data_IF_758290819739
#
_entry.id   IF_758290819739
#
_cell.length_a   1.000
_cell.length_b   1.000
_cell.length_c   1.000
_cell.angle_alpha   90.00
_cell.angle_beta   90.00
_cell.angle_gamma   90.00
#
_symmetry.space_group_name_H-M   'P 1'
#
loop_
_entity.id
_entity.type
_entity.pdbx_description
1 polymer ?
#
# COMPACT_ATOMS: atom_id res chain seq x y z
N UNK A 1 -7.93 17.36 -3.43
CA UNK A 1 -7.77 18.22 -3.34
C UNK A 1 -6.11 18.13 -2.78
N UNK A 2 -4.87 17.94 -3.90
CA UNK A 2 -3.68 17.88 -3.59
C UNK A 2 -3.72 19.27 -3.05
N UNK A 3 -2.68 18.79 -2.14
CA UNK A 3 -1.67 19.96 -1.40
C UNK A 3 -0.57 20.79 -2.25
N UNK A 4 -0.18 21.71 -2.56
CA UNK A 4 1.18 21.93 -3.08
C UNK A 4 1.68 22.14 -1.46
N UNK A 5 2.27 21.91 -0.39
CA UNK A 5 2.82 22.44 0.88
C UNK A 5 4.35 23.01 0.17
N UNK A 6 4.38 24.03 -0.01
CA UNK A 6 5.09 24.98 0.48
C UNK A 6 6.05 25.46 1.52
N UNK A 7 6.67 24.56 2.48
CA UNK A 7 6.75 24.11 3.80
C UNK A 7 8.49 25.00 3.81
N UNK A 8 8.42 25.88 4.58
CA UNK A 8 10.18 26.16 4.50
C UNK A 8 10.91 25.56 5.67
N UNK A 9 11.64 24.29 4.99
CA UNK A 9 12.51 23.20 5.73
C UNK A 9 13.16 24.24 6.51
N UNK A 10 12.65 24.63 8.01
CA UNK A 10 13.94 24.31 8.99
C UNK A 10 13.35 23.06 10.09
N UNK A 11 14.36 22.17 9.67
CA UNK A 11 14.90 21.19 10.85
C UNK A 11 13.08 20.06 10.65
N UNK A 12 12.80 19.69 9.82
CA UNK A 12 12.40 18.58 9.71
C UNK A 12 12.79 17.64 8.60
N UNK A 13 13.16 15.99 9.41
CA UNK A 13 13.82 14.63 9.21
C UNK A 13 12.07 13.86 8.21
N UNK A 14 12.06 14.69 7.21
CA UNK A 14 11.29 14.23 6.40
C UNK A 14 11.36 12.55 6.48
N UNK A 15 12.46 11.96 6.47
CA UNK A 15 12.48 10.84 6.07
C UNK A 15 12.26 9.81 7.47
N UNK A 16 11.85 10.69 8.56
CA UNK A 16 11.63 9.81 10.07
C UNK A 16 9.78 9.57 9.40
N UNK A 17 8.97 10.30 8.84
CA UNK A 17 7.79 10.66 8.86
C UNK A 17 7.48 9.63 8.17
N UNK A 18 8.18 9.38 7.03
CA UNK A 18 7.60 7.68 6.35
C UNK A 18 8.65 6.50 6.57
N UNK A 19 8.05 6.28 7.56
CA UNK A 19 8.71 5.12 8.36
C UNK A 19 8.26 3.56 8.03
N UNK A 20 7.02 3.64 7.68
CA UNK A 20 6.35 2.83 7.47
C UNK A 20 6.51 1.48 6.68
N UNK A 21 7.42 1.95 5.93
CA UNK A 21 8.31 1.36 4.42
C UNK A 21 8.95 0.40 5.62
N UNK A 22 9.40 0.18 6.68
CA UNK A 22 10.07 -0.70 7.42
C UNK A 22 8.99 -1.77 8.21
N UNK A 23 7.93 -1.67 7.57
CA UNK A 23 6.64 -2.21 8.56
C UNK A 23 5.79 -3.21 7.64
N UNK A 24 6.36 -2.93 6.26
CA UNK A 24 5.62 -3.35 5.42
C UNK A 24 6.18 -5.09 5.11
N UNK A 25 5.07 -5.76 4.93
CA UNK A 25 5.72 -7.61 4.84
C UNK A 25 6.19 -7.38 3.17
N UNK A 26 6.75 -6.87 2.73
CA UNK A 26 7.52 -7.19 1.59
C UNK A 26 7.47 -8.05 0.45
N UNK A 27 8.11 -9.62 0.98
CA UNK A 27 7.84 -10.72 0.52
C UNK A 27 6.67 -11.17 0.38
N UNK A 28 5.33 -11.01 0.89
CA UNK A 28 3.66 -10.82 0.80
C UNK A 28 2.95 -10.29 -0.02
N UNK A 29 3.62 -9.36 -0.36
CA UNK A 29 3.39 -7.94 -1.26
C UNK A 29 2.94 -8.94 -2.68
N UNK A 30 1.55 -8.36 -2.78
CA UNK A 30 0.99 -9.60 -4.71
C UNK A 30 0.46 -7.90 -4.71
N UNK A 31 0.56 -7.92 -6.50
CA UNK A 31 -0.14 -7.23 -7.42
C UNK A 31 -0.74 -8.20 -8.54
N UNK A 32 -2.15 -7.91 -8.52
CA UNK A 32 -2.71 -8.44 -9.51
C UNK A 32 -2.76 -7.52 -10.72
N UNK A 33 -2.68 -8.32 -12.36
CA UNK A 33 -2.25 -7.26 -13.51
C UNK A 33 -0.85 -6.71 -13.54
N UNK A 34 0.28 -7.07 -12.87
CA UNK A 34 1.69 -6.66 -13.03
C UNK A 34 2.23 -7.08 -14.44
N UNK A 35 2.73 -6.87 -15.15
CA UNK A 35 3.45 -6.94 -16.61
C UNK A 35 4.38 -8.15 -15.94
N UNK A 36 5.29 -7.74 -15.16
CA UNK A 36 6.43 -8.50 -14.48
C UNK A 36 5.92 -9.30 -12.87
N UNK A 37 5.57 -10.49 -13.17
CA UNK A 37 5.43 -10.59 -11.81
C UNK A 37 6.55 -10.30 -10.91
N UNK A 38 5.68 -10.25 -9.44
CA UNK A 38 6.59 -9.45 -8.42
C UNK A 38 7.76 -8.62 -8.33
N UNK A 39 7.19 -7.31 -9.46
CA UNK A 39 7.72 -6.26 -10.05
C UNK A 39 7.51 -4.98 -9.02
N UNK A 40 6.09 -5.47 -8.07
CA UNK A 40 5.23 -4.62 -7.28
C UNK A 40 6.61 -4.43 -5.49
N UNK A 41 7.39 -5.68 -5.85
CA UNK A 41 8.45 -5.36 -4.56
C UNK A 41 9.41 -4.47 -5.21
N UNK A 42 9.94 -3.89 -5.93
CA UNK A 42 10.89 -2.53 -6.33
C UNK A 42 10.06 -1.29 -5.95
N UNK A 43 8.84 -0.93 -5.97
CA UNK A 43 8.20 -0.04 -5.57
C UNK A 43 8.07 0.83 -4.49
N UNK A 44 8.62 -0.18 -3.41
CA UNK A 44 8.74 -0.30 -2.46
C UNK A 44 9.79 -0.08 -1.40
N UNK A 45 10.51 1.26 -1.27
CA UNK A 45 11.58 1.65 -1.05
C UNK A 45 11.61 3.15 -0.33
N UNK A 46 12.81 3.71 0.50
CA UNK A 46 12.73 4.57 1.72
C UNK A 46 12.83 6.13 0.29
N UNK A 47 12.14 6.85 1.51
CA UNK A 47 11.61 8.07 1.14
C UNK A 47 13.04 8.76 0.09
N UNK A 48 14.08 8.86 0.39
CA UNK A 48 15.48 8.98 -0.02
C UNK A 48 15.49 8.58 -1.61
N UNK A 49 15.08 7.54 -1.59
CA UNK A 49 15.44 6.73 -2.95
C UNK A 49 13.69 7.14 -3.94
N UNK A 50 12.90 7.63 -3.98
CA UNK A 50 11.70 7.82 -3.75
C UNK A 50 11.82 7.97 -5.64
N UNK A 51 12.67 8.63 -5.96
CA UNK A 51 13.11 9.13 -7.51
C UNK A 51 14.01 7.84 -7.78
N UNK A 52 14.51 7.34 -7.48
CA UNK A 52 15.57 6.46 -8.20
C UNK A 52 14.62 5.45 -9.01
N UNK A 53 14.81 5.33 -10.42
CA UNK A 53 14.11 4.60 -11.27
C UNK A 53 14.92 3.66 -11.92
N UNK A 54 16.22 3.30 -10.94
CA UNK A 54 16.83 2.56 -11.64
C UNK A 54 16.70 0.90 -10.64
N UNK A 55 16.21 0.90 -9.38
CA UNK A 55 15.51 -0.70 -9.01
C UNK A 55 14.17 -0.92 -9.71
N UNK A 56 13.90 -0.57 -10.31
CA UNK A 56 12.88 -1.04 -10.70
C UNK A 56 11.35 -0.45 -10.92
N UNK A 57 10.08 -1.05 -11.25
CA UNK A 57 9.30 -0.14 -11.26
C UNK A 57 7.88 -1.04 -11.24
N UNK A 58 6.68 -1.19 -11.18
CA UNK A 58 5.27 -1.59 -11.62
C UNK A 58 5.06 -1.25 -12.49
N UNK A 59 4.60 -1.91 -13.59
CA UNK A 59 3.79 -1.88 -14.71
C UNK A 59 2.85 -3.17 -15.19
N UNK A 60 1.51 -2.35 -15.31
CA UNK A 60 -0.16 -3.31 -15.92
C UNK A 60 0.36 -4.08 -17.13
N UNK A 61 -0.64 -4.91 -17.32
CA UNK A 61 -0.21 -5.46 -18.53
C UNK A 61 -0.49 -4.44 -19.59
N UNK A 62 0.33 -5.23 -20.62
CA UNK A 62 -0.47 -4.41 -22.15
C UNK A 62 -1.70 -4.18 -22.72
N UNK A 63 -2.37 -3.11 -22.67
CA UNK A 63 -3.73 -3.28 -23.25
C UNK A 63 -4.90 -2.72 -21.64
N UNK A 64 -4.39 -2.85 -20.62
CA UNK A 64 -5.25 -2.68 -19.50
C UNK A 64 -4.35 -1.62 -18.08
N UNK A 65 -4.48 -1.05 -18.04
CA UNK A 65 -4.29 0.43 -16.95
C UNK A 65 -4.66 -0.30 -15.85
N UNK A 66 -5.55 -1.07 -15.43
CA UNK A 66 -6.08 -1.76 -14.06
C UNK A 66 -5.04 -2.30 -13.10
N UNK A 67 -4.84 -1.79 -12.08
CA UNK A 67 -3.40 -2.90 -11.38
C UNK A 67 -4.43 -2.74 -10.14
N UNK A 68 -4.31 -3.83 -9.13
CA UNK A 68 -4.51 -4.03 -7.58
C UNK A 68 -3.13 -4.31 -7.29
N UNK A 69 -2.92 -3.79 -6.06
CA UNK A 69 -2.00 -3.80 -5.24
C UNK A 69 -2.17 -4.47 -3.67
N UNK A 70 -2.00 -5.46 -2.95
CA UNK A 70 -2.15 -5.83 -1.58
C UNK A 70 -0.49 -5.57 -0.84
N UNK A 71 -0.86 -5.22 0.20
CA UNK A 71 0.39 -4.74 1.25
C UNK A 71 0.06 -4.97 2.38
N UNK A 72 0.19 -6.30 3.16
CA UNK A 72 0.25 -6.47 4.23
C UNK A 72 1.72 -5.88 5.37
N UNK A 73 1.06 -5.65 6.25
CA UNK A 73 1.78 -4.88 7.44
C UNK A 73 2.26 -6.09 8.59
N UNK A 74 3.76 -5.96 8.88
CA UNK A 74 4.36 -6.79 10.67
C UNK A 74 3.73 -6.61 11.17
N UNK A 75 2.92 -5.04 11.83
CA UNK A 75 2.46 -4.40 12.57
C UNK A 75 1.23 -3.83 12.39
N UNK A 76 0.40 -3.72 13.48
CA UNK A 76 -1.00 -2.68 13.04
C UNK A 76 -0.36 -1.52 12.84
N UNK A 77 -0.44 -0.62 11.44
CA UNK A 77 -0.22 0.51 11.37
C UNK A 77 -1.30 1.82 11.52
N UNK A 78 -0.80 3.09 11.59
CA UNK A 78 -1.80 4.11 11.61
C UNK A 78 -1.46 5.27 10.23
N UNK A 79 -2.04 5.00 9.32
CA UNK A 79 -1.74 5.67 7.65
C UNK A 79 -2.33 6.96 8.27
N UNK A 80 -1.60 8.03 7.79
CA UNK A 80 -1.47 9.49 7.73
C UNK A 80 -1.78 9.94 6.65
N UNK A 81 -0.72 9.88 5.68
CA UNK A 81 -0.68 10.31 4.00
C UNK A 81 -0.36 9.02 3.08
N UNK A 82 -0.45 8.77 1.97
CA UNK A 82 0.15 8.19 1.01
C UNK A 82 0.79 9.07 -0.22
N UNK A 83 1.70 8.28 -0.98
CA UNK A 83 2.56 9.13 -1.74
C UNK A 83 2.50 7.90 -3.04
N UNK A 84 2.47 8.56 -3.96
CA UNK A 84 2.51 7.60 -5.08
C UNK A 84 2.88 8.69 -6.26
N UNK A 85 4.33 7.97 -7.00
CA UNK A 85 4.50 8.11 -8.11
C UNK A 85 4.89 7.48 -9.23
N UNK A 86 4.15 8.01 -10.45
CA UNK A 86 3.90 7.47 -11.32
C UNK A 86 4.80 7.65 -12.65
N UNK A 87 4.90 6.97 -13.60
CA UNK A 87 5.30 7.20 -14.85
C UNK A 87 4.88 8.63 -15.93
N UNK A 88 5.89 8.53 -16.78
CA UNK A 88 5.65 9.88 -17.56
C UNK A 88 4.53 9.71 -18.55
N UNK A 89 4.21 10.89 -19.53
CA UNK A 89 3.52 10.27 -20.80
C UNK A 89 2.03 9.56 -20.40
N UNK A 90 1.72 9.76 -19.42
CA UNK A 90 0.03 9.47 -19.29
C UNK A 90 -0.18 8.30 -18.86
N UNK A 91 0.78 7.71 -18.36
CA UNK A 91 1.08 6.10 -17.78
C UNK A 91 1.23 6.10 -16.23
N UNK A 92 1.25 7.81 -15.77
CA UNK A 92 1.14 7.38 -14.01
C UNK A 92 -0.68 7.44 -13.89
N UNK A 93 -0.64 7.02 -12.83
CA UNK A 93 -2.32 6.83 -12.45
C UNK A 93 -3.06 7.21 -12.48
N UNK A 94 -4.25 7.87 -12.38
CA UNK A 94 -4.90 9.10 -12.53
C UNK A 94 -6.09 9.08 -11.23
N UNK A 95 -6.37 7.91 -10.93
CA UNK A 95 -6.96 7.32 -9.54
C UNK A 95 -6.46 6.51 -8.33
N UNK A 96 -6.59 6.84 -7.42
CA UNK A 96 -6.40 5.69 -6.21
C UNK A 96 -8.02 5.33 -5.36
N UNK A 97 -7.98 4.08 -5.44
CA UNK A 97 -9.28 3.41 -4.27
C UNK A 97 -8.47 2.85 -2.93
N UNK A 98 -9.07 3.12 -2.04
CA UNK A 98 -8.29 2.73 -0.69
C UNK A 98 -9.14 1.19 0.21
N UNK A 99 -8.74 0.25 0.12
CA UNK A 99 -9.47 -0.77 1.08
C UNK A 99 -8.21 -1.23 2.24
N UNK A 100 -8.76 -1.34 3.54
CA UNK A 100 -8.07 -1.84 4.60
C UNK A 100 -8.75 -3.21 5.18
N UNK A 101 -7.81 -3.84 6.10
CA UNK A 101 -7.95 -5.40 6.98
C UNK A 101 -9.01 -6.41 6.09
N UNK A 102 -8.25 -6.37 4.89
CA UNK A 102 -9.58 -7.63 3.74
C UNK A 102 -8.48 -8.24 3.49
N UNK A 103 -8.44 -9.40 3.13
CA UNK A 103 -7.45 -10.35 2.92
C UNK A 103 -8.51 -10.99 1.01
N UNK A 104 -7.98 -10.70 -0.32
CA UNK A 104 -8.61 -11.62 -1.54
C UNK A 104 -9.09 -10.80 -1.91
N UNK A 105 -8.99 -9.18 -2.40
CA UNK A 105 -9.73 -7.96 -2.85
C UNK A 105 -9.28 -8.53 -4.75
N UNK A 106 -10.34 -9.06 -5.24
CA UNK A 106 -10.00 -9.07 -6.81
C UNK A 106 -10.55 -7.82 -7.52
N UNK A 107 -10.56 -7.69 -8.58
CA UNK A 107 -11.06 -6.25 -9.43
C UNK A 107 -12.48 -6.23 -9.44
N UNK A 108 -13.21 -7.50 -9.38
CA UNK A 108 -14.99 -7.55 -8.99
C UNK A 108 -15.40 -6.99 -7.84
N UNK A 109 -14.48 -7.41 -6.47
CA UNK A 109 -14.59 -6.78 -5.03
C UNK A 109 -14.56 -5.61 -5.42
N UNK A 110 -13.11 -5.18 -5.35
CA UNK A 110 -12.63 -3.56 -6.12
C UNK A 110 -14.43 -2.44 -6.39
N UNK A 111 -14.77 -3.18 -7.54
CA UNK A 111 -15.27 -2.39 -8.38
C UNK A 111 -16.88 -2.53 -7.35
N UNK A 112 -17.24 -3.71 -6.67
CA UNK A 112 -18.45 -3.55 -5.83
C UNK A 112 -18.42 -2.62 -4.57
N UNK A 113 -17.38 -2.73 -3.97
CA UNK A 113 -17.55 -2.25 -2.67
C UNK A 113 -17.26 -1.13 -2.23
N UNK A 114 -17.61 -0.73 -1.71
CA UNK A 114 -17.18 0.89 -1.08
C UNK A 114 -15.98 1.03 -0.51
N UNK A 115 -15.33 1.95 -1.32
CA UNK A 115 -13.65 2.27 -0.75
C UNK A 115 -14.00 2.68 0.36
N UNK A 116 -12.60 2.83 1.40
CA UNK A 116 -12.55 3.60 2.68
C UNK A 116 -12.37 4.99 2.74
N UNK A 117 -11.79 4.82 1.33
CA UNK A 117 -11.50 6.48 0.68
C UNK A 117 -10.85 6.13 -0.73
N UNK A 118 -11.21 7.48 -1.39
CA UNK A 118 -10.74 7.55 -3.22
C UNK A 118 -10.40 8.71 -3.19
N UNK A 119 -9.16 9.08 -3.93
CA UNK A 119 -8.73 10.07 -4.52
C UNK A 119 -8.51 10.06 -6.25
N UNK A 120 -8.74 11.51 -6.65
CA UNK A 120 -8.00 11.53 -7.92
C UNK A 120 -6.68 12.03 -7.52
N UNK A 121 -5.61 11.77 -8.34
CA UNK A 121 -4.15 11.71 -8.10
C UNK A 121 -4.29 12.82 -9.78
N UNK A 122 -2.86 13.44 -9.07
CA UNK A 122 -2.11 14.04 -9.85
C UNK A 122 -1.07 13.47 -10.20
N UNK A 123 -0.08 14.02 -11.59
CA UNK A 123 1.06 13.27 -12.63
C UNK A 123 1.98 13.69 -11.10
N UNK A 124 2.41 12.94 -10.25
CA UNK A 124 3.65 13.38 -9.19
C UNK A 124 5.05 12.68 -9.53
N UNK A 125 5.56 13.17 -10.15
CA UNK A 125 6.90 12.75 -11.24
C UNK A 125 8.02 13.03 -10.23
N UNK A 126 8.27 14.12 -9.44
CA UNK A 126 9.10 14.75 -8.64
C UNK A 126 8.97 13.86 -7.08
N UNK A 127 7.96 13.48 -7.13
CA UNK A 127 7.02 12.38 -5.61
C UNK A 127 7.00 13.69 -4.60
N UNK A 128 6.61 14.63 -4.89
CA UNK A 128 6.36 16.08 -3.71
C UNK A 128 5.00 15.64 -3.28
N UNK A 129 3.87 15.30 -4.12
CA UNK A 129 2.37 15.36 -3.86
C UNK A 129 2.14 13.88 -2.40
N UNK A 130 1.66 14.11 -1.73
CA UNK A 130 0.87 13.42 -0.84
C UNK A 130 -0.64 13.55 -0.22
N UNK A 131 -1.18 12.18 -0.53
CA UNK A 131 -3.07 12.06 -0.30
C UNK A 131 -2.97 11.88 1.16
N UNK A 132 -3.50 12.80 1.60
CA UNK A 132 -3.69 12.94 3.49
C UNK A 132 -5.12 11.80 3.30
N UNK A 133 -5.02 11.24 4.17
CA UNK A 133 -6.21 10.08 4.45
C UNK A 133 -6.97 10.54 5.71
N UNK A 134 -8.01 9.79 5.56
CA UNK A 134 -9.05 10.43 6.64
C UNK A 134 -8.32 9.44 8.12
N UNK A 135 -7.41 10.54 9.01
CA UNK A 135 -6.56 9.38 9.63
C UNK A 135 -7.83 8.28 10.99
N UNK A 136 -8.59 9.21 11.45
CA UNK A 136 -10.04 8.34 12.08
C UNK A 136 -9.97 7.06 11.42
N UNK A 137 -10.34 6.94 10.27
CA UNK A 137 -10.55 5.69 9.19
C UNK A 137 -9.01 4.65 8.82
N UNK A 138 -8.02 5.13 9.16
CA UNK A 138 -7.04 4.26 8.95
C UNK A 138 -6.22 4.41 10.29
N UNK A 139 -6.60 3.68 11.46
CA UNK A 139 -6.06 3.09 12.71
C UNK A 139 -6.21 1.83 12.73
N UNK A 140 -5.01 1.16 13.01
CA UNK A 140 -5.52 -0.03 13.16
C UNK A 140 -5.33 -0.82 12.15
N UNK A 141 -4.13 -0.51 10.80
CA UNK A 141 -4.72 -1.16 9.79
C UNK A 141 -3.50 -2.13 9.47
N UNK A 142 -3.84 -3.49 9.45
CA UNK A 142 -3.07 -4.83 9.53
C UNK A 142 -2.68 -4.91 8.15
N UNK A 143 -3.37 -5.00 6.69
CA UNK A 143 -3.10 -4.30 5.79
C UNK A 143 -4.02 -3.70 4.91
N UNK A 144 -3.38 -3.62 3.73
CA UNK A 144 -4.29 -2.09 2.71
C UNK A 144 -3.60 -2.94 1.53
N UNK A 145 -5.04 -1.97 0.65
CA UNK A 145 -5.52 -2.80 -0.81
C UNK A 145 -5.34 -1.24 -1.93
N UNK A 146 -4.40 -1.10 -2.16
CA UNK A 146 -4.93 0.27 -3.37
C UNK A 146 -4.62 -0.36 -4.89
N UNK A 147 -6.08 0.07 -4.97
CA UNK A 147 -6.61 0.37 -6.78
C UNK A 147 -7.01 0.85 -7.04
N UNK A 148 -6.07 1.18 -8.48
CA UNK A 148 -5.72 2.06 -9.34
C UNK A 148 -6.70 1.74 -10.96
N UNK A 149 -7.61 1.99 -11.24
CA UNK A 149 -8.78 1.87 -12.02
C UNK A 149 -7.92 2.51 -13.48
N UNK A 150 -7.12 3.18 -13.58
CA UNK A 150 -7.10 4.20 -14.50
C UNK A 150 -5.68 4.58 -14.59
N UNK A 151 -5.54 5.59 -15.36
CA UNK A 151 -3.92 6.14 -15.28
C UNK A 151 -4.38 7.66 -16.23
N UNK A 152 -3.32 8.57 -16.88
CA UNK A 152 -3.46 9.41 -17.56
C UNK A 152 -3.54 9.56 -18.81
N UNK A 153 -4.21 8.60 -19.68
CA UNK A 153 -4.63 7.98 -21.38
C UNK A 153 -3.44 7.26 -21.78
N UNK A 154 -2.30 6.54 -20.78
CA UNK A 154 -1.04 5.82 -21.32
C UNK A 154 -2.02 4.59 -21.71
N UNK A 155 -1.04 3.65 -22.30
CA UNK A 155 -1.18 2.27 -22.51
C UNK A 155 -1.45 1.13 -21.56
N UNK A 156 -0.96 1.62 -20.76
CA UNK A 156 -0.80 0.84 -19.34
C UNK A 156 -0.27 1.83 -18.27
N UNK A 157 0.00 1.53 -16.68
CA UNK A 157 -0.25 2.19 -16.17
C UNK A 157 1.30 1.91 -15.32
N UNK A 158 2.15 2.83 -15.18
CA UNK A 158 3.41 2.46 -13.72
C UNK A 158 3.63 3.17 -12.92
N UNK A 159 4.46 2.86 -12.28
CA UNK A 159 4.16 2.94 -10.45
C UNK A 159 6.13 2.73 -10.37
N UNK A 160 6.36 3.95 -9.57
CA UNK A 160 7.77 3.81 -9.45
C UNK A 160 8.29 3.73 -7.97
N UNK A 161 7.19 4.68 -7.17
CA UNK A 161 7.28 4.48 -6.16
C UNK A 161 5.75 4.20 -4.77
N UNK A 162 5.82 3.60 -3.94
CA UNK A 162 4.64 3.77 -3.06
C UNK A 162 5.05 4.24 -1.62
N UNK A 163 5.29 5.45 -1.52
CA UNK A 163 5.33 5.51 0.03
C UNK A 163 4.13 5.73 1.43
N UNK A 164 4.17 5.15 2.62
CA UNK A 164 3.42 5.44 3.66
C UNK A 164 3.57 6.26 4.33
N UNK A 165 3.54 7.26 5.21
CA UNK A 165 3.56 7.89 5.92
C UNK A 165 2.57 7.55 7.32
N UNK A 166 2.92 7.53 8.49
CA UNK A 166 2.59 7.43 9.30
C UNK A 166 3.21 7.02 10.79
N UNK A 167 2.57 5.96 11.37
CA UNK A 167 2.84 5.59 12.93
C UNK A 167 2.94 3.98 13.16
N UNK A 168 3.39 3.26 13.22
CA UNK A 168 3.23 1.69 13.54
C UNK A 168 2.90 2.06 15.03
N UNK A 169 1.97 1.00 15.37
CA UNK A 169 1.33 0.66 16.73
C UNK A 169 2.46 -0.42 17.02
N UNK A 170 2.74 -0.51 18.87
CA UNK A 170 3.75 -1.23 19.15
C UNK A 170 3.52 -2.84 19.50
N UNK A 171 1.78 -2.89 18.92
CA UNK A 171 1.70 -4.66 18.90
C UNK A 171 2.10 -5.22 17.60
N UNK A 172 3.44 -5.94 17.99
CA UNK A 172 3.60 -7.15 16.75
C UNK A 172 2.49 -7.75 16.76
N UNK A 173 2.80 -8.69 15.92
CA UNK A 173 1.30 -9.68 15.53
C UNK A 173 2.55 -10.80 15.77
N UNK A 174 2.76 -11.36 17.34
CA UNK A 174 3.50 -12.75 16.98
C UNK A 174 2.43 -13.81 16.58
N UNK A 175 3.07 -14.41 15.66
CA UNK A 175 1.64 -15.10 14.55
C UNK A 175 1.76 -16.17 15.89
N UNK A 176 0.25 -16.49 16.32
CA UNK A 176 -0.10 -17.23 17.54
C UNK A 176 0.05 -18.67 17.50
N UNK A 177 1.19 -19.18 17.86
CA UNK A 177 2.03 -20.63 17.40
C UNK A 177 0.30 -21.54 18.24
N UNK A 178 -0.04 -22.45 17.40
CA UNK A 178 -1.24 -23.35 17.26
C UNK A 178 -1.35 -23.73 19.31
N UNK A 179 -1.81 -23.13 19.90
CA UNK A 179 -2.33 -24.14 21.40
C UNK A 179 -2.98 -24.76 20.56
N UNK A 180 -2.05 -25.99 20.56
CA UNK A 180 -2.96 -27.88 20.55
C UNK A 180 -3.88 -27.74 22.07
N UNK A 181 -4.60 -27.76 21.75
CA UNK A 181 -5.92 -28.34 23.27
C UNK A 181 -5.31 -30.09 23.44
N UNK A 182 -4.33 -30.32 24.03
CA UNK A 182 -4.39 -31.43 24.43
C UNK A 182 -5.48 -31.51 25.24
N UNK A 183 -6.51 -32.76 24.65
CA UNK A 183 -7.49 -33.01 25.07
C UNK A 183 -7.16 -33.65 26.31
N UNK A 184 -7.30 -33.21 27.57
CA UNK A 184 -7.00 -34.33 29.04
C UNK A 184 -8.22 -35.38 28.06
N UNK A 185 -7.53 -36.59 28.65
CA UNK A 185 -9.11 -37.45 28.40
C UNK A 185 -9.34 -37.61 29.81
N UNK A 186 -10.91 -37.27 30.06
CA UNK A 186 -11.59 -37.35 30.83
C UNK A 186 -11.89 -38.92 31.30
N UNK A 187 -11.09 -39.69 32.20
CA UNK A 187 -11.77 -41.31 32.55
C UNK A 187 -13.03 -41.18 33.35
N UNK A 188 -13.64 -40.64 32.42
CA UNK A 188 -15.49 -41.01 32.74
C UNK A 188 -15.54 -42.70 33.14
N UNK A 189 -16.07 -43.14 34.37
CA UNK A 189 -17.10 -43.88 34.21
C UNK A 189 -16.63 -45.15 32.96
N UNK A 190 -16.16 -46.02 33.80
CA UNK A 190 -16.67 -47.36 33.35
C UNK A 190 -15.41 -48.43 34.18
N UNK A 191 -16.48 -49.31 35.22
CA UNK A 191 -16.42 -50.30 36.36
C UNK A 191 -15.88 -50.27 37.21
#
# INVERSE_FOLDING_TARGET
>A
MACLHDHECGDHNCAADWSLYNHIDIPKVVALNESVAGSVKSVFKSWDQRLETSGGFLESNEGDPELLVFIPFTSDVKIKSIAVVGGADGTSPSRMRVFINREGIDFSDAQNMQPVQEWELAENLQGVLEYQTRYSRFQGVANLTLHFPDNFGGDTTKIYYIGLRGEATQNKRDVVATIVYEVMPNPSDHK
#
